data_IF_234317325907
#
_entry.id   IF_234317325907
#
_cell.length_a   1.000
_cell.length_b   1.000
_cell.length_c   1.000
_cell.angle_alpha   90.00
_cell.angle_beta   90.00
_cell.angle_gamma   90.00
#
_symmetry.space_group_name_H-M   'P 1'
#
loop_
_entity.id
_entity.type
_entity.pdbx_description
1 polymer ?
#
# COMPACT_ATOMS: atom_id res chain seq x y z
N UNK A 1 18.61 -22.40 -32.63
CA UNK A 1 18.73 -21.44 -33.31
C UNK A 1 16.67 -21.83 -33.99
N UNK A 2 16.19 -21.44 -33.08
CA UNK A 2 14.41 -21.32 -33.40
C UNK A 2 14.06 -19.89 -33.05
N UNK A 3 13.79 -18.73 -33.85
CA UNK A 3 13.24 -17.44 -33.95
C UNK A 3 11.64 -17.48 -33.62
N UNK A 4 10.64 -17.05 -33.23
CA UNK A 4 9.63 -17.23 -33.04
C UNK A 4 8.93 -15.92 -32.53
N UNK A 5 9.55 -14.58 -32.76
CA UNK A 5 8.79 -13.13 -33.83
C UNK A 5 7.02 -13.27 -33.15
N UNK A 6 7.02 -12.39 -32.13
CA UNK A 6 6.41 -11.21 -31.84
C UNK A 6 4.79 -11.40 -32.07
N UNK A 7 3.84 -11.33 -31.13
CA UNK A 7 2.58 -10.53 -31.43
C UNK A 7 2.24 -10.10 -30.16
N UNK A 8 2.10 -8.67 -30.07
CA UNK A 8 1.94 -7.94 -29.02
C UNK A 8 0.26 -7.36 -29.81
N UNK A 9 -0.86 -7.21 -28.64
CA UNK A 9 -1.51 -6.12 -29.08
C UNK A 9 -2.07 -5.10 -28.18
N UNK A 10 -1.81 -3.85 -28.45
CA UNK A 10 -1.90 -2.65 -27.54
C UNK A 10 -3.54 -2.39 -27.35
N UNK A 11 -3.44 -2.44 -26.04
CA UNK A 11 -4.40 -2.19 -25.70
C UNK A 11 -4.50 -0.12 -25.26
N UNK A 12 -5.44 0.75 -26.19
CA UNK A 12 -5.64 2.12 -25.69
C UNK A 12 -6.71 2.01 -25.15
N UNK A 13 -6.75 2.33 -24.32
CA UNK A 13 -7.71 3.08 -23.07
C UNK A 13 -7.60 4.61 -22.79
N UNK A 14 -8.88 5.04 -23.41
CA UNK A 14 -8.78 6.16 -23.52
C UNK A 14 -9.49 7.03 -22.11
N UNK A 15 -8.88 8.14 -22.14
CA UNK A 15 -9.76 9.16 -21.10
C UNK A 15 -10.73 9.95 -21.20
N UNK A 16 -11.10 9.99 -20.74
CA UNK A 16 -12.78 10.68 -20.34
C UNK A 16 -12.87 11.52 -19.43
N UNK A 17 -12.19 12.79 -19.67
CA UNK A 17 -12.65 13.85 -19.05
C UNK A 17 -13.66 14.60 -19.14
N UNK A 18 -14.98 14.47 -18.05
CA UNK A 18 -15.86 14.84 -17.86
C UNK A 18 -15.51 16.45 -17.23
N UNK A 19 -15.37 17.60 -18.47
CA UNK A 19 -15.60 18.86 -18.52
C UNK A 19 -16.59 19.19 -19.35
N UNK A 20 -18.12 19.24 -18.37
CA UNK A 20 -18.88 20.14 -19.06
C UNK A 20 -19.53 20.81 -17.65
N UNK A 21 -19.54 22.57 -17.45
CA UNK A 21 -20.28 23.14 -18.32
C UNK A 21 -21.28 23.80 -18.67
N UNK A 22 -21.88 24.98 -17.87
CA UNK A 22 -22.70 25.85 -18.74
C UNK A 22 -24.46 25.49 -18.12
N UNK A 23 -24.99 25.85 -17.37
CA UNK A 23 -26.00 27.44 -18.31
C UNK A 23 -26.98 27.90 -16.93
N UNK A 24 -27.15 28.50 -16.87
CA UNK A 24 -27.91 30.22 -15.93
C UNK A 24 -28.99 29.70 -15.79
N UNK A 25 -29.79 29.30 -14.62
CA UNK A 25 -31.69 30.55 -14.64
C UNK A 25 -31.33 30.87 -12.97
N UNK A 26 -32.36 32.26 -13.73
CA UNK A 26 -32.36 33.03 -11.83
C UNK A 26 -33.91 32.78 -11.62
N UNK A 27 -34.04 32.59 -9.97
CA UNK A 27 -34.96 32.91 -9.33
C UNK A 27 -35.06 33.09 -7.90
N UNK A 28 -35.43 34.37 -7.59
CA UNK A 28 -35.98 34.74 -6.22
C UNK A 28 -36.48 33.82 -5.36
N UNK A 29 -36.68 33.12 -4.48
CA UNK A 29 -37.60 33.05 -3.43
C UNK A 29 -37.04 32.96 -1.75
N UNK A 30 -37.05 33.71 -0.83
CA UNK A 30 -38.02 33.43 0.70
C UNK A 30 -37.93 32.18 1.28
N UNK A 31 -37.45 32.24 2.57
CA UNK A 31 -37.89 31.57 3.85
C UNK A 31 -37.65 29.84 3.69
N UNK A 32 -36.98 29.33 4.60
CA UNK A 32 -37.26 28.54 6.00
C UNK A 32 -36.43 28.36 6.55
N UNK A 33 -36.43 28.20 8.02
CA UNK A 33 -35.58 28.34 8.81
C UNK A 33 -36.07 27.25 9.44
N UNK A 34 -34.99 26.46 9.13
CA UNK A 34 -35.12 24.77 9.54
C UNK A 34 -33.96 24.71 10.83
N UNK A 35 -35.09 24.71 11.85
CA UNK A 35 -34.05 24.39 12.79
C UNK A 35 -33.60 22.65 12.80
N UNK A 36 -32.23 22.75 12.92
CA UNK A 36 -31.36 21.76 13.17
C UNK A 36 -31.25 21.32 14.65
N UNK A 37 -31.62 20.17 15.18
CA UNK A 37 -31.40 19.78 16.22
C UNK A 37 -30.27 19.18 15.90
N UNK A 38 -29.11 19.68 16.74
CA UNK A 38 -27.83 19.17 17.46
C UNK A 38 -27.68 18.20 18.12
N UNK A 39 -28.59 16.62 17.50
CA UNK A 39 -28.30 14.91 18.60
C UNK A 39 -27.15 14.91 17.87
N UNK A 40 -26.04 15.25 18.72
CA UNK A 40 -24.89 14.88 19.01
C UNK A 40 -24.96 13.34 19.53
N UNK A 41 -25.18 12.28 19.10
CA UNK A 41 -24.73 10.76 19.29
C UNK A 41 -23.35 10.68 19.01
N UNK A 42 -23.04 10.85 20.41
CA UNK A 42 -21.12 9.88 20.62
C UNK A 42 -21.71 8.58 20.32
N UNK A 43 -21.29 8.50 19.59
CA UNK A 43 -20.94 6.74 18.89
C UNK A 43 -19.49 6.25 19.32
N UNK A 44 -19.55 5.93 20.74
CA UNK A 44 -17.99 5.12 21.07
C UNK A 44 -17.79 3.97 20.74
N UNK A 45 -17.45 4.03 19.22
CA UNK A 45 -16.91 2.82 18.18
C UNK A 45 -15.51 2.43 19.45
N UNK A 46 -15.42 1.75 20.25
CA UNK A 46 -14.72 1.05 20.80
C UNK A 46 -14.45 -0.03 19.78
N UNK A 47 -13.58 -0.03 18.70
CA UNK A 47 -12.47 -1.44 17.70
C UNK A 47 -11.53 -1.64 18.94
N UNK A 48 -12.11 -2.64 19.67
CA UNK A 48 -11.27 -3.36 20.58
C UNK A 48 -10.85 -4.70 19.23
N UNK A 49 -9.97 -4.02 18.47
CA UNK A 49 -8.80 -4.79 17.43
C UNK A 49 -8.54 -5.58 18.63
N UNK A 50 -8.85 -6.90 18.84
CA UNK A 50 -8.22 -7.91 19.84
C UNK A 50 -6.89 -8.26 18.75
N UNK A 51 -6.33 -7.76 19.44
CA UNK A 51 -4.72 -8.40 18.72
C UNK A 51 -4.32 -9.77 19.35
N UNK A 52 -4.93 -10.51 19.09
CA UNK A 52 -5.19 -11.58 19.57
C UNK A 52 -3.36 -12.04 19.92
N UNK A 53 -3.41 -12.89 20.48
CA UNK A 53 -1.49 -13.27 20.61
C UNK A 53 -1.23 -14.01 19.60
N UNK A 54 -0.24 -13.31 19.35
CA UNK A 54 0.33 -14.16 17.57
C UNK A 54 0.53 -15.59 18.26
N UNK A 55 0.38 -16.70 17.65
CA UNK A 55 0.52 -18.10 17.60
C UNK A 55 1.84 -17.85 16.49
N UNK A 56 2.59 -18.38 16.32
CA UNK A 56 2.98 -18.63 15.25
C UNK A 56 3.12 -18.84 13.99
N UNK A 57 2.83 -18.50 13.15
CA UNK A 57 2.01 -18.57 11.79
C UNK A 57 3.16 -19.21 11.67
N UNK A 58 2.56 -20.91 11.27
CA UNK A 58 3.13 -21.85 10.29
C UNK A 58 3.09 -21.69 8.79
N UNK A 59 5.10 -21.15 8.71
CA UNK A 59 5.13 -20.56 7.07
C UNK A 59 4.79 -21.60 6.58
N UNK A 60 5.08 -22.65 6.69
CA UNK A 60 4.67 -23.76 5.40
C UNK A 60 3.43 -24.00 5.64
N UNK A 61 2.34 -24.27 6.19
CA UNK A 61 0.94 -23.82 6.46
C UNK A 61 0.75 -22.73 5.82
N UNK A 62 0.81 -22.00 5.40
CA UNK A 62 0.82 -20.58 5.01
C UNK A 62 0.96 -20.72 3.59
N UNK A 63 1.89 -20.98 3.49
CA UNK A 63 2.33 -21.42 2.00
C UNK A 63 1.61 -22.44 1.43
N UNK A 64 1.88 -23.19 2.09
CA UNK A 64 0.35 -24.89 1.56
C UNK A 64 -0.93 -24.10 1.11
N UNK A 65 -1.33 -23.15 1.94
CA UNK A 65 -2.67 -22.64 1.69
C UNK A 65 -2.85 -21.81 0.89
N UNK A 66 -1.52 -21.18 0.20
CA UNK A 66 -1.61 -20.33 -0.60
C UNK A 66 -1.45 -20.94 -2.26
N UNK A 67 -1.22 -22.29 -2.07
CA UNK A 67 -1.42 -22.88 -3.74
C UNK A 67 0.07 -22.37 -4.35
N UNK A 68 -0.06 -21.65 -5.53
CA UNK A 68 1.55 -20.97 -6.35
C UNK A 68 1.14 -19.51 -6.17
N UNK A 69 0.80 -19.04 -5.01
CA UNK A 69 0.95 -17.95 -4.68
C UNK A 69 2.00 -18.35 -3.23
N UNK A 70 2.47 -19.67 -2.77
CA UNK A 70 3.12 -19.63 -1.51
C UNK A 70 4.57 -18.68 -1.54
N UNK A 71 4.97 -18.32 -2.55
CA UNK A 71 6.14 -17.44 -2.20
C UNK A 71 5.76 -16.04 -1.39
N UNK A 72 4.56 -15.59 -1.66
CA UNK A 72 4.04 -14.51 -1.05
C UNK A 72 4.20 -14.74 0.84
N UNK A 73 4.17 -16.23 1.45
CA UNK A 73 3.99 -16.02 2.42
C UNK A 73 4.99 -15.73 3.23
N UNK A 74 6.16 -16.06 3.02
CA UNK A 74 7.26 -14.55 3.76
C UNK A 74 6.75 -13.17 3.74
N UNK A 75 6.27 -12.73 2.58
CA UNK A 75 5.85 -10.94 2.16
C UNK A 75 4.87 -10.68 3.86
N UNK A 76 3.54 -11.80 3.64
CA UNK A 76 2.76 -11.77 4.49
C UNK A 76 3.53 -11.50 6.10
N UNK A 77 4.19 -12.16 6.68
CA UNK A 77 4.98 -11.93 7.58
C UNK A 77 5.31 -10.98 8.18
N UNK A 78 6.28 -10.48 7.21
CA UNK A 78 6.95 -9.30 7.12
C UNK A 78 6.22 -8.14 7.23
N UNK A 79 4.55 -8.06 6.34
CA UNK A 79 3.47 -7.14 6.80
C UNK A 79 3.23 -7.34 8.27
N UNK A 80 3.19 -8.79 8.90
CA UNK A 80 2.59 -8.32 9.92
C UNK A 80 3.36 -7.89 11.28
N UNK A 81 4.49 -8.27 11.04
CA UNK A 81 6.26 -7.53 11.78
C UNK A 81 5.91 -6.27 12.00
N UNK A 82 5.66 -5.59 10.26
CA UNK A 82 5.25 -4.59 9.83
C UNK A 82 3.97 -3.64 10.80
N UNK A 83 4.20 -2.82 11.96
CA UNK A 83 3.34 -2.36 12.67
C UNK A 83 2.64 -0.85 12.42
N UNK A 84 2.26 -0.76 11.37
CA UNK A 84 1.73 0.93 11.20
C UNK A 84 1.50 1.90 12.25
N UNK A 85 1.15 1.35 12.94
CA UNK A 85 0.95 2.12 14.61
C UNK A 85 2.28 2.72 14.79
N UNK A 86 3.51 2.07 15.09
CA UNK A 86 4.88 2.58 15.28
C UNK A 86 5.09 3.59 14.56
N UNK A 87 4.93 3.88 13.30
CA UNK A 87 4.71 5.05 12.27
C UNK A 87 3.77 6.10 12.46
N UNK A 88 3.06 5.90 13.17
CA UNK A 88 2.29 7.64 13.48
C UNK A 88 2.15 7.73 14.76
N UNK A 89 2.51 6.73 16.07
CA UNK A 89 1.93 7.21 17.62
C UNK A 89 3.29 5.94 18.59
N UNK A 90 3.91 6.01 18.23
CA UNK A 90 4.84 5.71 18.98
C UNK A 90 5.91 6.27 20.09
N UNK A 91 5.69 6.40 21.74
CA UNK A 91 6.34 7.39 22.81
C UNK A 91 7.88 7.63 22.08
N UNK A 92 8.61 6.99 21.53
CA UNK A 92 9.63 6.77 20.71
C UNK A 92 10.03 7.22 19.46
N UNK A 93 10.74 8.17 19.16
CA UNK A 93 11.02 8.70 18.09
C UNK A 93 11.72 7.15 16.49
N UNK A 94 11.06 7.34 15.84
CA UNK A 94 11.17 5.99 15.12
C UNK A 94 12.42 6.01 14.60
N UNK A 95 13.51 5.46 14.28
CA UNK A 95 14.32 5.76 12.92
C UNK A 95 13.31 5.27 11.58
N UNK A 96 12.98 6.19 11.07
CA UNK A 96 11.92 5.65 9.88
C UNK A 96 12.85 5.03 8.47
N UNK A 97 14.40 4.71 8.56
CA UNK A 97 14.96 3.85 7.25
C UNK A 97 15.16 2.66 7.90
N UNK A 98 14.80 2.55 9.15
CA UNK A 98 14.77 0.65 9.72
C UNK A 98 13.63 0.32 9.63
N UNK A 99 12.35 1.17 9.70
CA UNK A 99 11.13 0.66 9.31
C UNK A 99 10.63 -0.07 7.95
N UNK A 100 11.31 0.87 7.02
CA UNK A 100 11.56 0.22 5.22
C UNK A 100 12.54 -1.30 4.92
N UNK A 101 13.73 -1.21 6.05
CA UNK A 101 14.58 -1.81 5.85
C UNK A 101 14.40 -4.11 5.76
N UNK A 102 13.64 -3.91 6.81
CA UNK A 102 13.16 -5.82 6.49
C UNK A 102 11.88 -5.65 5.37
N UNK A 103 11.20 -4.55 5.30
CA UNK A 103 10.04 -4.88 4.16
C UNK A 103 11.03 -4.67 2.72
N UNK A 104 11.48 -3.99 2.38
CA UNK A 104 12.37 -4.00 1.53
C UNK A 104 13.36 -5.74 1.44
N UNK A 105 13.79 -6.07 2.55
CA UNK A 105 14.28 -7.57 2.62
C UNK A 105 13.35 -8.87 2.30
N UNK A 106 12.26 -8.56 2.99
CA UNK A 106 10.70 -9.24 2.61
C UNK A 106 10.25 -9.27 0.95
N UNK A 107 10.61 -8.29 0.67
CA UNK A 107 10.09 -7.89 -0.71
C UNK A 107 11.52 -8.76 -1.71
N UNK A 108 12.56 -8.62 -1.40
CA UNK A 108 13.76 -8.76 -1.97
C UNK A 108 13.58 -10.38 -2.34
N UNK A 109 13.17 -11.09 -1.14
CA UNK A 109 12.82 -12.44 -1.22
C UNK A 109 11.92 -13.06 -1.72
N UNK A 110 10.58 -12.23 -1.95
CA UNK A 110 9.65 -12.31 -2.51
C UNK A 110 10.06 -12.42 -4.16
N UNK A 111 10.66 -10.95 -4.24
CA UNK A 111 11.08 -10.93 -5.76
C UNK A 111 12.17 -12.23 -6.41
N UNK A 112 13.20 -12.76 -5.41
CA UNK A 112 13.86 -13.83 -5.75
C UNK A 112 12.92 -15.42 -5.40
N UNK A 113 12.27 -15.82 -5.05
CA UNK A 113 11.23 -16.71 -5.10
C UNK A 113 9.74 -16.64 -5.88
N UNK A 114 9.76 -15.04 -6.74
CA UNK A 114 8.16 -15.09 -7.56
C UNK A 114 8.85 -15.49 -9.20
N UNK A 115 7.72 -16.25 -9.96
CA UNK A 115 7.67 -17.00 -11.25
C UNK A 115 8.65 -15.56 -11.88
N UNK A 116 8.88 -16.15 -12.77
CA UNK A 116 9.78 -15.22 -13.85
C UNK A 116 8.94 -14.01 -14.52
N UNK A 117 8.01 -14.45 -14.59
CA UNK A 117 6.68 -13.51 -15.63
C UNK A 117 6.57 -12.25 -14.48
N UNK A 118 6.64 -12.53 -12.88
CA UNK A 118 6.28 -11.42 -12.26
C UNK A 118 7.34 -10.59 -11.68
N UNK A 119 8.69 -11.18 -11.68
CA UNK A 119 9.83 -11.14 -10.76
C UNK A 119 10.77 -9.94 -11.09
N UNK A 120 10.79 -9.69 -12.18
CA UNK A 120 11.11 -8.07 -12.96
C UNK A 120 10.55 -6.75 -11.82
N UNK A 121 9.19 -6.85 -11.86
CA UNK A 121 7.93 -6.62 -11.38
C UNK A 121 8.28 -5.98 -9.66
N UNK A 122 8.07 -7.62 -9.02
CA UNK A 122 8.50 -7.62 -7.59
C UNK A 122 10.18 -7.17 -7.28
N UNK A 123 11.38 -6.70 -8.39
CA UNK A 123 12.80 -6.38 -7.50
C UNK A 123 12.52 -4.90 -7.93
N UNK A 124 11.48 -4.70 -8.84
CA UNK A 124 11.18 -3.00 -8.90
C UNK A 124 10.71 -2.30 -7.63
N UNK A 125 9.34 -3.19 -6.90
CA UNK A 125 9.06 -3.37 -5.71
C UNK A 125 10.27 -3.23 -4.61
N UNK A 126 10.63 -3.79 -4.71
CA UNK A 126 11.75 -3.90 -3.63
C UNK A 126 13.20 -2.72 -3.79
N UNK A 127 13.36 -2.59 -4.91
CA UNK A 127 14.45 -1.51 -4.98
C UNK A 127 13.89 -0.07 -4.49
N UNK A 128 12.54 -0.02 -5.11
CA UNK A 128 11.79 1.08 -4.39
C UNK A 128 12.11 1.31 -2.94
N UNK A 129 11.43 0.01 -1.98
CA UNK A 129 11.63 -0.03 -0.67
C UNK A 129 12.96 0.05 -0.17
N UNK A 130 14.20 -0.21 -1.17
CA UNK A 130 15.51 -0.26 -0.31
C UNK A 130 16.10 0.92 -0.82
N UNK A 131 15.46 1.83 -1.69
CA UNK A 131 15.97 3.22 -2.02
C UNK A 131 15.38 4.20 -0.73
N UNK A 132 14.02 3.97 -0.53
CA UNK A 132 13.31 4.70 1.01
C UNK A 132 14.15 4.12 2.02
N UNK A 133 14.59 2.86 2.63
CA UNK A 133 15.09 2.66 3.57
C UNK A 133 16.60 3.44 3.66
N UNK A 134 17.28 3.56 2.32
CA UNK A 134 18.86 4.08 2.20
C UNK A 134 18.56 5.82 2.55
N UNK A 135 17.34 6.51 1.95
CA UNK A 135 17.36 7.73 1.85
C UNK A 135 16.70 8.21 3.02
N UNK A 136 15.79 7.57 3.89
CA UNK A 136 15.52 7.88 5.61
C UNK A 136 16.46 7.40 6.69
N UNK A 137 17.88 6.84 6.27
CA UNK A 137 17.98 5.99 7.00
C UNK A 137 18.89 6.86 8.29
N UNK A 138 18.18 6.84 9.71
CA UNK A 138 19.00 8.12 10.82
C UNK A 138 17.94 9.45 10.74
N UNK A 139 16.89 8.96 9.35
CA UNK A 139 15.61 10.32 9.73
C UNK A 139 14.72 9.74 11.00
N UNK A 140 14.48 10.85 11.94
CA UNK A 140 14.05 10.52 13.26
C UNK A 140 12.55 11.12 12.64
N UNK A 141 11.60 10.60 12.16
CA UNK A 141 10.07 11.44 12.41
C UNK A 141 9.36 11.33 13.64
N UNK A 142 8.98 12.65 14.16
CA UNK A 142 8.28 12.76 15.08
C UNK A 142 6.79 13.97 14.62
N UNK A 143 5.57 12.54 14.33
CA UNK A 143 4.35 13.20 13.76
C UNK A 143 4.00 14.07 14.92
N UNK A 144 4.38 13.91 16.30
CA UNK A 144 3.37 14.61 16.97
C UNK A 144 3.76 16.06 17.40
N UNK A 145 5.22 16.74 16.44
CA UNK A 145 5.27 17.98 16.20
C UNK A 145 6.28 17.95 14.81
N UNK A 146 4.97 18.14 13.52
CA UNK A 146 5.30 17.93 12.58
C UNK A 146 6.16 19.80 12.40
N UNK A 147 6.04 20.56 12.63
CA UNK A 147 6.50 21.62 12.92
C UNK A 147 8.30 22.06 13.56
N UNK A 148 8.72 20.85 14.16
CA UNK A 148 10.25 20.46 14.63
C UNK A 148 10.88 19.66 13.83
N UNK A 149 9.93 19.21 12.30
CA UNK A 149 10.93 18.58 11.60
C UNK A 149 11.68 19.25 10.33
N UNK A 150 12.97 19.28 10.32
CA UNK A 150 13.98 19.93 9.17
C UNK A 150 13.80 19.93 8.56
N UNK A 151 14.18 21.06 7.84
CA UNK A 151 14.06 20.98 6.26
C UNK A 151 15.17 19.77 4.95
N UNK A 152 15.71 19.34 5.34
CA UNK A 152 16.56 18.58 4.88
C UNK A 152 15.73 17.01 5.47
N UNK A 153 15.10 16.53 6.45
CA UNK A 153 14.74 15.76 6.14
C UNK A 153 12.89 15.55 5.36
N UNK A 154 12.54 16.42 5.54
CA UNK A 154 11.24 17.47 4.38
C UNK A 154 11.76 17.13 3.31
N UNK A 155 13.31 17.56 2.78
CA UNK A 155 13.20 16.89 1.31
C UNK A 155 13.70 15.71 1.00
N UNK A 156 13.76 14.84 1.66
CA UNK A 156 14.50 13.78 1.95
C UNK A 156 12.80 12.94 1.58
N UNK A 157 11.76 13.15 2.56
CA UNK A 157 10.45 12.86 2.37
C UNK A 157 9.71 13.25 1.08
N UNK A 158 9.81 14.29 0.48
CA UNK A 158 9.95 14.89 -1.13
C UNK A 158 10.73 14.25 -1.79
N UNK A 159 11.69 13.28 -1.99
CA UNK A 159 12.77 12.71 -2.94
C UNK A 159 12.21 10.89 -2.78
N UNK A 160 11.17 10.88 -1.80
CA UNK A 160 10.33 9.44 -1.42
C UNK A 160 9.27 9.21 -2.98
N UNK A 161 8.62 10.58 -3.17
CA UNK A 161 8.25 10.54 -4.43
C UNK A 161 8.63 10.13 -5.75
N UNK A 162 9.94 10.29 -6.00
CA UNK A 162 10.94 9.87 -6.93
C UNK A 162 11.05 8.13 -6.94
N UNK A 163 11.39 7.95 -5.45
CA UNK A 163 11.29 6.45 -5.13
C UNK A 163 9.92 5.75 -6.01
N UNK A 164 9.13 6.49 -5.57
CA UNK A 164 7.29 5.65 -5.87
C UNK A 164 7.03 6.54 -6.71
N UNK A 165 8.10 6.71 -8.10
CA UNK A 165 7.73 7.19 -9.39
C UNK A 165 6.79 6.08 -10.59
N UNK A 166 6.65 6.12 -11.75
CA UNK A 166 6.19 5.70 -12.78
C UNK A 166 6.75 4.19 -13.06
N UNK A 167 8.03 4.24 -12.65
CA UNK A 167 7.97 2.53 -12.87
C UNK A 167 7.94 1.62 -11.44
N UNK A 168 8.01 2.54 -10.29
CA UNK A 168 6.97 1.81 -9.17
C UNK A 168 5.50 1.42 -9.08
N UNK A 169 4.82 2.17 -9.64
CA UNK A 169 3.65 2.08 -10.26
C UNK A 169 3.54 1.44 -11.15
N UNK A 170 3.62 1.60 -11.90
CA UNK A 170 3.89 -0.06 -13.08
C UNK A 170 4.52 -1.39 -12.49
N UNK A 171 5.00 -1.47 -11.67
CA UNK A 171 5.56 -2.95 -11.16
C UNK A 171 4.30 -3.05 -10.15
N UNK A 172 3.91 -2.49 -9.78
CA UNK A 172 3.01 -2.42 -8.97
C UNK A 172 1.77 -3.12 -9.09
N UNK A 173 1.25 -2.43 -10.43
CA UNK A 173 -0.16 -2.41 -10.97
C UNK A 173 0.35 -4.03 -11.99
N UNK A 174 1.26 -4.15 -12.31
CA UNK A 174 1.68 -5.53 -12.98
C UNK A 174 1.65 -6.58 -11.98
N UNK A 175 2.29 -6.69 -10.47
CA UNK A 175 2.02 -7.39 -9.45
C UNK A 175 0.31 -7.55 -9.22
N UNK A 176 0.03 -6.49 -9.07
CA UNK A 176 -1.95 -7.11 -9.14
C UNK A 176 -2.40 -7.63 -9.89
N UNK A 177 -2.19 -7.32 -11.30
CA UNK A 177 -3.10 -8.11 -12.14
C UNK A 177 -2.82 -9.34 -12.22
N UNK A 178 -1.16 -9.46 -12.54
CA UNK A 178 -0.79 -11.16 -11.96
C UNK A 178 -1.36 -11.55 -11.04
N UNK A 179 -1.20 -11.30 -9.75
CA UNK A 179 -2.22 -12.14 -8.56
C UNK A 179 -3.48 -12.10 -8.80
N UNK A 180 -4.39 -11.19 -9.42
CA UNK A 180 -5.61 -11.11 -9.08
C UNK A 180 -6.15 -12.31 -10.37
N UNK A 181 -5.18 -12.52 -11.58
CA UNK A 181 -5.03 -13.79 -12.01
C UNK A 181 -4.86 -15.16 -11.71
N UNK A 182 -3.95 -14.92 -10.62
CA UNK A 182 -2.92 -16.29 -10.41
C UNK A 182 -3.54 -16.75 -8.98
N UNK A 183 -3.87 -15.72 -8.37
CA UNK A 183 -3.84 -15.64 -6.72
C UNK A 183 -5.12 -15.94 -6.55
N UNK A 184 -6.07 -15.88 -7.71
CA UNK A 184 -8.26 -15.54 -7.36
C UNK A 184 -8.45 -15.93 -6.14
N UNK A 185 -7.99 -17.71 -5.57
CA UNK A 185 -8.75 -18.42 -4.51
C UNK A 185 -7.87 -17.90 -3.84
N UNK A 186 -7.25 -16.87 -3.31
CA UNK A 186 -6.32 -16.60 -1.99
C UNK A 186 -7.51 -15.33 -1.55
N UNK A 187 -7.96 -14.58 -2.39
CA UNK A 187 -8.54 -13.59 -2.26
C UNK A 187 -10.22 -13.92 -1.67
N UNK A 188 -10.76 -14.99 -1.55
CA UNK A 188 -11.66 -15.29 -1.35
C UNK A 188 -11.57 -16.12 -0.05
N UNK A 189 -10.20 -16.77 0.48
CA UNK A 189 -9.88 -17.44 1.81
C UNK A 189 -9.55 -16.42 2.72
N UNK A 190 -8.75 -15.10 2.39
CA UNK A 190 -8.62 -13.98 3.38
C UNK A 190 -9.55 -13.32 3.20
N UNK A 191 -11.01 -13.04 3.66
CA UNK A 191 -12.02 -12.03 3.94
C UNK A 191 -11.56 -10.74 3.29
N UNK A 192 -11.28 -10.52 2.67
CA UNK A 192 -10.12 -8.89 2.66
C UNK A 192 -11.06 -7.56 2.95
N UNK A 193 -12.57 -8.30 2.60
CA UNK A 193 -13.99 -7.32 2.28
C UNK A 193 -13.85 -6.95 4.16
N UNK A 194 -13.34 -8.32 4.86
CA UNK A 194 -13.88 -7.93 6.13
C UNK A 194 -12.31 -6.66 7.08
N UNK A 195 -11.51 -6.20 6.60
CA UNK A 195 -10.35 -5.52 6.84
C UNK A 195 -10.78 -3.72 6.17
N UNK A 196 -12.06 -3.66 4.95
CA UNK A 196 -12.30 -2.90 4.61
C UNK A 196 -13.76 -1.49 4.89
N UNK A 197 -14.66 -2.48 6.17
CA UNK A 197 -15.59 -2.17 6.26
C UNK A 197 -15.29 -1.19 8.01
#
# INVERSE_FOLDING_TARGET
MHRRKIFAPLVAAALLFAACGDDDDTSTATDDVADVSEDTTETETESETDSGTSEDIDEEALADSMGECGFLAGFATAFEDFDPTTMYGGEEATDFGQLFAPLAEATQEVAAAAPDEIRDAFSTLADGFSQVAAELEGVVLDFTDPEAMDPETMAKLESLDTAFGEEYEAAAAEVDAWMTENCADIADTFDLDAFGS
#
